data_IF_821247452781
#
_entry.id   IF_821247452781
#
_cell.length_a   1.000
_cell.length_b   1.000
_cell.length_c   1.000
_cell.angle_alpha   90.00
_cell.angle_beta   90.00
_cell.angle_gamma   90.00
#
_symmetry.space_group_name_H-M   'P 1'
#
loop_
_entity.id
_entity.type
_entity.pdbx_description
1 polymer ?
#
# COMPACT_ATOMS: atom_id res chain seq x y z
N UNK A 1 10.90 0.41 -5.89
CA UNK A 1 9.97 -0.58 -5.36
C UNK A 1 8.26 -0.36 -5.15
N UNK A 2 7.43 -0.47 -6.23
CA UNK A 2 6.12 -0.91 -5.59
C UNK A 2 5.49 -1.07 -4.63
N UNK A 3 4.51 -0.17 -4.18
CA UNK A 3 4.33 -0.91 -2.37
C UNK A 3 2.92 -0.53 -2.53
N UNK A 4 2.11 -1.73 -2.28
CA UNK A 4 0.46 -1.63 -2.01
C UNK A 4 0.47 -1.68 -0.01
N UNK A 5 -0.08 -0.68 0.38
CA UNK A 5 -0.17 -1.01 1.85
C UNK A 5 -2.08 -1.23 1.97
N UNK A 6 -1.87 -2.22 2.85
CA UNK A 6 -3.21 -2.65 3.16
C UNK A 6 -3.41 -2.62 4.44
N UNK A 7 -4.81 -2.09 4.90
CA UNK A 7 -5.15 -1.78 7.07
C UNK A 7 -6.12 -1.62 6.91
N UNK A 8 -7.08 -2.13 7.40
CA UNK A 8 -8.27 -1.86 7.83
C UNK A 8 -8.59 -0.79 8.66
N UNK A 9 -7.27 0.11 9.15
CA UNK A 9 -7.78 1.21 9.72
C UNK A 9 -6.90 2.71 9.35
N UNK A 10 -7.60 2.93 9.06
CA UNK A 10 -7.10 4.61 8.37
C UNK A 10 -5.91 5.38 8.77
N UNK A 11 -5.65 5.25 10.21
CA UNK A 11 -4.47 5.82 11.02
C UNK A 11 -3.60 4.81 10.82
N UNK A 12 -3.30 3.73 11.05
CA UNK A 12 -2.32 3.04 11.09
C UNK A 12 -1.55 2.72 9.65
N UNK A 13 -2.80 2.93 8.55
CA UNK A 13 -2.52 3.10 6.52
C UNK A 13 -1.37 4.41 6.35
N UNK A 14 -2.08 5.69 7.21
CA UNK A 14 -1.64 6.83 6.71
C UNK A 14 -0.07 6.81 7.37
N UNK A 15 -0.07 6.21 8.33
CA UNK A 15 1.44 5.91 9.27
C UNK A 15 2.57 5.39 8.26
N UNK A 16 1.91 4.30 8.05
CA UNK A 16 2.97 3.45 7.32
C UNK A 16 2.95 4.06 5.58
N UNK A 17 1.80 4.74 5.63
CA UNK A 17 2.09 5.46 3.61
C UNK A 17 3.12 6.40 4.10
N UNK A 18 2.97 7.42 4.95
CA UNK A 18 4.04 8.44 5.28
C UNK A 18 5.43 7.87 5.73
N UNK A 19 6.04 6.91 6.21
CA UNK A 19 6.97 6.35 6.74
C UNK A 19 7.59 5.39 5.33
N UNK A 20 6.84 4.73 4.41
CA UNK A 20 7.02 4.38 3.29
C UNK A 20 7.33 5.79 2.26
N UNK A 21 6.81 6.79 2.16
CA UNK A 21 6.99 7.96 1.32
C UNK A 21 8.39 8.62 1.26
N UNK A 22 9.22 8.31 2.99
CA UNK A 22 10.44 8.64 3.16
C UNK A 22 11.27 8.46 3.13
N UNK A 23 11.30 6.74 2.24
CA UNK A 23 12.38 5.88 1.76
C UNK A 23 12.26 5.86 0.70
N UNK A 24 13.64 6.12 0.15
CA UNK A 24 13.86 6.56 -1.50
C UNK A 24 13.26 5.52 -2.30
N UNK A 25 13.60 4.17 -1.33
CA UNK A 25 13.58 2.68 -2.70
C UNK A 25 11.91 2.54 -2.71
N UNK A 26 10.86 3.33 -1.81
CA UNK A 26 9.77 2.82 -1.72
C UNK A 26 8.73 3.47 -2.46
N UNK A 27 7.81 3.29 -3.55
CA UNK A 27 7.04 4.07 -3.77
C UNK A 27 5.40 3.72 -3.79
N UNK A 28 4.90 4.08 -2.59
CA UNK A 28 3.31 3.38 -2.06
C UNK A 28 2.23 4.29 -3.89
N UNK A 29 2.50 2.47 -4.43
CA UNK A 29 1.18 3.38 -5.46
C UNK A 29 -0.57 2.72 -5.14
N UNK A 30 -0.70 2.83 -4.02
CA UNK A 30 -2.03 2.16 -3.55
C UNK A 30 -2.17 2.40 -2.05
N UNK A 31 -3.37 2.10 -1.46
CA UNK A 31 -3.86 1.94 -0.49
C UNK A 31 -5.03 1.02 -0.57
N UNK A 32 -5.02 -0.10 -0.05
CA UNK A 32 -6.41 -0.89 0.44
C UNK A 32 -6.70 -0.99 1.81
N UNK A 33 -8.28 -1.10 1.97
CA UNK A 33 -9.05 -1.21 3.51
C UNK A 33 -8.92 -2.76 4.01
N UNK A 34 -8.83 -3.40 3.19
CA UNK A 34 -9.51 -4.91 3.10
C UNK A 34 -8.56 -6.19 2.11
N UNK A 35 -8.90 -7.01 1.99
CA UNK A 35 -8.41 -8.21 1.59
C UNK A 35 -8.62 -8.14 0.43
N UNK A 36 -10.39 -7.85 0.17
CA UNK A 36 -11.36 -8.00 -1.29
C UNK A 36 -10.47 -6.86 -2.51
N UNK A 37 -10.20 -5.65 -1.47
CA UNK A 37 -9.55 -4.29 -2.13
C UNK A 37 -8.68 -4.40 -2.58
N UNK A 38 -7.64 -5.11 -1.53
CA UNK A 38 -6.13 -5.55 -1.58
C UNK A 38 -5.76 -6.24 -2.84
N UNK A 39 -7.06 -7.48 -3.24
CA UNK A 39 -6.97 -8.17 -4.26
C UNK A 39 -7.12 -7.48 -5.65
N UNK A 40 -8.10 -6.64 -5.62
CA UNK A 40 -8.34 -6.21 -7.36
C UNK A 40 -7.32 -4.78 -7.06
N UNK A 41 -6.73 -4.33 -6.23
CA UNK A 41 -5.89 -3.08 -6.27
C UNK A 41 -4.51 -3.92 -6.98
N UNK A 42 -3.69 -5.26 -6.20
CA UNK A 42 -2.44 -6.04 -7.09
C UNK A 42 -3.05 -6.50 -8.89
N UNK A 43 -4.22 -6.60 -8.94
CA UNK A 43 -4.60 -7.03 -10.55
C UNK A 43 -4.44 -5.44 -11.31
N UNK A 44 -4.49 -4.47 -10.74
CA UNK A 44 -4.69 -2.88 -11.09
C UNK A 44 -3.20 -2.54 -11.32
N UNK A 45 -2.72 -2.79 -10.16
CA UNK A 45 -1.48 -1.62 -9.89
C UNK A 45 -0.16 -2.51 -9.89
N UNK A 46 -0.37 -3.84 -10.35
CA UNK A 46 1.21 -4.84 -10.43
C UNK A 46 2.01 -4.53 -8.98
N UNK A 47 1.89 -4.03 -8.23
CA UNK A 47 2.72 -3.91 -7.11
C UNK A 47 3.74 -4.67 -6.75
N UNK A 48 5.29 -4.29 -6.23
CA UNK A 48 6.54 -5.89 -5.90
C UNK A 48 5.72 -6.35 -4.75
N UNK A 49 5.19 -5.46 -3.81
CA UNK A 49 4.92 -5.95 -2.40
C UNK A 49 3.66 -5.57 -2.20
N UNK A 50 2.88 -6.23 -0.79
CA UNK A 50 1.94 -5.74 -0.25
C UNK A 50 2.10 -5.68 1.45
N UNK A 51 1.68 -4.54 2.66
CA UNK A 51 2.53 -4.34 2.77
C UNK A 51 0.85 -4.20 3.91
#
# INVERSE_FOLDING_TARGET
>A
MRVLVCDDEALARDRLVRLLRDADECEVVGEAENGRDALQKVEMLTPDVVL
#
